data_IF_848150315233
#
_entry.id   IF_848150315233
#
_cell.length_a   1.000
_cell.length_b   1.000
_cell.length_c   1.000
_cell.angle_alpha   90.00
_cell.angle_beta   90.00
_cell.angle_gamma   90.00
#
_symmetry.space_group_name_H-M   'P 1'
#
loop_
_entity.id
_entity.type
_entity.pdbx_description
1 polymer ?
#
# COMPACT_ATOMS: atom_id res chain seq x y z
N UNK A 1 -17.70 1.59 8.21
CA UNK A 1 -15.94 0.72 8.23
C UNK A 1 -14.94 1.27 7.25
N UNK A 2 -13.65 2.14 8.00
CA UNK A 2 -12.94 2.51 7.39
C UNK A 2 -12.41 1.48 5.93
N UNK A 3 -12.19 1.80 5.00
CA UNK A 3 -11.15 1.18 4.03
C UNK A 3 -9.68 2.12 3.52
N UNK A 4 -8.75 1.48 3.78
CA UNK A 4 -7.41 1.34 3.36
C UNK A 4 -6.87 1.30 2.36
N UNK A 5 -6.92 2.59 1.05
CA UNK A 5 -6.03 1.98 -0.59
C UNK A 5 -4.71 1.61 0.00
N UNK A 6 -3.94 1.14 -0.38
CA UNK A 6 -2.61 0.40 -0.14
C UNK A 6 -2.10 0.70 -1.34
N UNK A 7 -1.48 2.26 -1.90
CA UNK A 7 -0.40 1.93 -3.21
C UNK A 7 1.19 1.66 -2.95
N UNK A 8 1.42 0.35 -3.87
CA UNK A 8 2.37 -0.15 -3.72
C UNK A 8 3.00 -0.04 -5.31
N UNK A 9 3.90 1.02 -5.57
CA UNK A 9 4.80 0.94 -6.61
C UNK A 9 5.74 0.30 -6.84
N UNK A 10 6.39 -0.91 -7.33
CA UNK A 10 7.53 -1.53 -7.62
C UNK A 10 8.40 -1.79 -8.80
N UNK A 11 9.63 -1.66 -8.61
CA UNK A 11 10.42 -1.97 -9.51
C UNK A 11 11.45 -2.91 -9.61
N UNK A 12 11.36 -4.17 -9.98
CA UNK A 12 11.81 -5.09 -9.54
C UNK A 12 12.43 -5.72 -8.63
N UNK A 13 11.47 -5.23 -7.47
CA UNK A 13 11.91 -5.66 -6.13
C UNK A 13 11.22 -7.04 -5.84
N UNK A 14 12.66 -7.76 -5.09
CA UNK A 14 11.73 -9.07 -4.03
C UNK A 14 11.57 -8.92 -3.39
N UNK A 15 11.50 -7.93 -2.72
CA UNK A 15 10.44 -7.73 -1.70
C UNK A 15 9.62 -7.78 -1.43
N UNK A 16 8.62 -7.33 -2.93
CA UNK A 16 7.48 -6.74 -2.98
C UNK A 16 6.41 -7.73 -2.31
N UNK A 17 6.39 -8.75 -2.18
CA UNK A 17 5.99 -9.85 -1.90
C UNK A 17 5.67 -9.47 -0.42
N UNK A 18 6.90 -9.97 0.03
CA UNK A 18 7.23 -9.51 1.87
C UNK A 18 6.27 -8.07 2.19
N UNK A 19 6.66 -7.44 1.74
CA UNK A 19 6.03 -6.16 2.10
C UNK A 19 4.45 -6.32 1.64
N UNK A 20 3.90 -6.80 0.95
CA UNK A 20 2.29 -7.21 1.26
C UNK A 20 1.82 -7.99 2.16
N UNK A 21 2.53 -9.30 2.19
CA UNK A 21 1.96 -9.40 3.42
C UNK A 21 2.22 -8.79 4.46
N UNK A 22 3.46 -8.45 5.12
CA UNK A 22 3.36 -7.58 6.14
C UNK A 22 3.04 -7.07 6.69
N UNK A 23 1.95 -6.21 5.61
CA UNK A 23 1.23 -4.89 5.75
C UNK A 23 -0.39 -5.73 6.09
N UNK A 24 -0.84 -6.48 5.19
CA UNK A 24 -1.82 -7.57 6.08
C UNK A 24 -1.79 -8.35 6.93
N UNK A 25 -0.69 -9.15 7.61
CA UNK A 25 -0.79 -9.49 8.48
C UNK A 25 -0.55 -9.04 9.91
N UNK A 26 -0.17 -7.69 10.01
CA UNK A 26 0.15 -6.91 10.71
C UNK A 26 -1.11 -6.07 10.69
N UNK A 27 -2.12 -5.98 10.17
CA UNK A 27 -3.11 -4.64 10.29
C UNK A 27 -3.84 -5.63 11.54
N UNK A 28 -4.93 -4.30 12.25
CA UNK A 28 -5.54 -5.28 12.97
C UNK A 28 -7.28 -5.91 11.65
N UNK A 29 -7.57 -4.85 11.20
CA UNK A 29 -8.95 -5.18 10.47
C UNK A 29 -8.33 -5.36 9.37
N UNK A 30 -7.96 -6.09 8.90
CA UNK A 30 -7.31 -6.46 7.75
C UNK A 30 -8.06 -6.81 6.29
N UNK A 31 -9.37 -7.31 6.46
CA UNK A 31 -10.87 -6.71 5.34
C UNK A 31 -11.06 -5.43 5.21
N UNK A 32 -10.34 -4.47 5.72
CA UNK A 32 -10.72 -3.10 5.21
C UNK A 32 -9.82 -2.32 4.63
N UNK A 33 -8.74 -3.50 4.13
CA UNK A 33 -7.65 -3.31 3.42
C UNK A 33 -7.50 -3.23 1.90
N UNK A 34 -7.46 -2.70 0.78
CA UNK A 34 -7.03 -2.63 -0.40
C UNK A 34 -6.05 -1.81 -0.85
N UNK A 35 -5.06 -3.41 -1.69
CA UNK A 35 -3.49 -2.96 -2.09
C UNK A 35 -3.66 -2.48 -3.61
N UNK A 36 -3.51 -1.31 -3.92
CA UNK A 36 -2.81 -1.01 -5.61
C UNK A 36 -1.78 -1.22 -5.46
N UNK A 37 -1.57 -2.14 -6.45
CA UNK A 37 -0.11 -2.34 -7.23
C UNK A 37 0.18 -2.51 -8.68
N UNK A 38 1.61 -1.61 -8.81
CA UNK A 38 1.81 -1.76 -10.01
C UNK A 38 3.27 -2.23 -9.52
N UNK A 39 3.55 -3.59 -10.62
CA UNK A 39 5.00 -4.25 -10.74
C UNK A 39 5.44 -4.10 -11.81
N UNK A 40 6.86 -3.44 -12.12
CA UNK A 40 7.47 -3.20 -12.98
C UNK A 40 8.49 -3.83 -12.86
N UNK A 41 8.60 -5.52 -13.58
CA UNK A 41 9.08 -6.65 -13.88
C UNK A 41 8.55 -7.68 -14.80
N UNK A 42 9.85 -8.25 -14.87
CA UNK A 42 9.93 -9.05 -15.70
C UNK A 42 8.68 -10.54 -15.67
N UNK A 43 9.00 -10.65 -14.66
CA UNK A 43 8.53 -11.57 -13.89
C UNK A 43 7.25 -11.47 -13.03
N UNK A 44 6.32 -11.09 -12.65
CA UNK A 44 4.99 -10.42 -11.45
C UNK A 44 5.29 -11.53 -10.18
N UNK A 45 4.95 -11.06 -9.34
CA UNK A 45 4.25 -12.14 -8.09
C UNK A 45 3.28 -12.93 -8.55
N UNK A 46 3.08 -14.11 -7.82
CA UNK A 46 2.35 -14.90 -7.99
C UNK A 46 1.16 -14.57 -7.72
N UNK A 47 -0.08 -14.04 -7.77
CA UNK A 47 -1.03 -13.80 -7.12
C UNK A 47 -1.86 -14.67 -6.90
N UNK A 48 -2.13 -15.80 -7.25
CA UNK A 48 -2.67 -17.91 -6.71
C UNK A 48 -1.92 -17.83 -5.24
N UNK A 49 -0.20 -17.57 -4.94
CA UNK A 49 -0.10 -17.22 -3.76
C UNK A 49 -0.53 -16.79 -2.53
N UNK A 50 -1.35 -15.86 -2.67
CA UNK A 50 -1.49 -14.62 -1.91
C UNK A 50 -2.98 -15.18 -1.35
N UNK A 51 -3.42 -15.37 -0.13
CA UNK A 51 -4.47 -15.70 0.66
C UNK A 51 -5.91 -15.01 0.47
N UNK A 52 -5.23 -13.29 0.33
CA UNK A 52 -6.00 -12.10 0.56
C UNK A 52 -5.74 -11.18 -0.99
N UNK A 53 -6.12 -12.84 -2.32
CA UNK A 53 -5.83 -11.85 -3.64
C UNK A 53 -6.81 -11.11 -3.94
N UNK A 54 -7.90 -11.65 -3.50
CA UNK A 54 -9.10 -10.59 -3.40
C UNK A 54 -9.16 -9.31 -3.48
N UNK A 55 -8.38 -8.87 -2.42
CA UNK A 55 -7.96 -7.52 -1.96
C UNK A 55 -6.56 -6.45 -2.60
N UNK A 56 -6.26 -7.37 -3.82
CA UNK A 56 -4.94 -6.74 -4.45
C UNK A 56 -5.82 -6.21 -5.88
N UNK A 57 -5.50 -5.10 -6.40
CA UNK A 57 -5.92 -4.45 -7.43
C UNK A 57 -4.61 -4.58 -8.07
N UNK A 58 -4.12 -5.29 -9.26
CA UNK A 58 -2.85 -5.47 -9.34
C UNK A 58 -2.29 -5.15 -11.15
N UNK A 59 -0.88 -4.45 -11.56
CA UNK A 59 -0.86 -4.31 -12.95
C UNK A 59 0.30 -4.87 -12.88
N UNK A 60 0.88 -5.54 -13.98
CA UNK A 60 2.17 -5.86 -14.52
C UNK A 60 2.96 -4.81 -15.63
N UNK A 61 3.43 -4.47 -15.40
CA UNK A 61 4.47 -3.43 -16.69
C UNK A 61 5.70 -4.37 -17.31
N UNK A 62 6.08 -4.06 -17.99
CA UNK A 62 7.17 -5.00 -18.56
C UNK A 62 8.71 -3.68 -18.29
N UNK A 63 9.46 -3.87 -17.55
CA UNK A 63 10.31 -3.01 -16.63
C UNK A 63 11.24 -1.60 -17.88
N UNK A 64 11.34 -2.53 -18.66
CA UNK A 64 11.91 -2.00 -20.34
C UNK A 64 10.81 -0.45 -20.71
N UNK A 65 9.48 -0.65 -20.04
CA UNK A 65 8.67 0.23 -20.63
C UNK A 65 8.04 1.20 -19.66
N UNK A 66 8.64 0.63 -18.36
CA UNK A 66 9.46 1.97 -16.82
C UNK A 66 9.40 3.35 -17.15
N UNK A 67 8.28 4.03 -16.99
CA UNK A 67 8.48 5.62 -16.61
C UNK A 67 9.12 6.34 -15.37
N UNK A 68 9.03 5.40 -14.09
CA UNK A 68 9.65 5.94 -13.30
C UNK A 68 8.50 5.95 -11.59
N UNK A 69 8.70 5.40 -10.94
CA UNK A 69 7.67 5.67 -9.67
C UNK A 69 6.39 6.98 -9.85
N UNK A 70 6.78 7.82 -10.06
CA UNK A 70 5.44 8.61 -10.37
C UNK A 70 4.46 8.38 -11.32
N UNK A 71 5.11 7.60 -12.67
CA UNK A 71 4.22 7.35 -13.53
C UNK A 71 3.57 5.56 -13.07
N UNK A 72 3.97 4.63 -12.09
CA UNK A 72 3.76 3.61 -11.51
C UNK A 72 2.35 3.77 -10.72
N UNK A 73 2.78 5.06 -9.91
CA UNK A 73 1.88 5.60 -8.95
C UNK A 73 0.64 6.03 -9.15
N UNK A 74 0.62 7.11 -10.42
CA UNK A 74 -0.29 8.00 -11.34
C UNK A 74 -1.29 6.46 -11.83
N UNK A 75 -0.41 5.47 -12.38
CA UNK A 75 -1.49 4.40 -13.08
C UNK A 75 -2.32 3.67 -11.35
N UNK A 76 -2.05 3.44 -10.37
CA UNK A 76 -2.10 2.85 -9.37
C UNK A 76 -3.66 3.67 -9.04
N UNK A 77 -3.27 4.99 -8.75
CA UNK A 77 -4.41 5.77 -8.65
C UNK A 77 -5.50 5.77 -9.02
N UNK A 78 -5.85 4.94 -10.66
CA UNK A 78 -6.77 4.73 -11.47
C UNK A 78 -7.43 3.85 -10.96
N UNK A 79 -7.24 2.91 -9.93
CA UNK A 79 -7.45 1.60 -9.33
C UNK A 79 -8.75 1.85 -7.75
N UNK A 80 -8.69 3.40 -7.65
CA UNK A 80 -9.06 3.53 -6.35
C UNK A 80 -10.62 3.49 -6.64
N UNK A 81 -11.34 3.35 -6.15
CA UNK A 81 -12.91 2.96 -6.04
C UNK A 81 -13.64 3.97 -5.12
N UNK A 82 -13.84 3.36 -3.84
CA UNK A 82 -14.80 3.92 -2.65
C UNK A 82 -13.96 4.01 -1.43
N UNK A 83 -12.60 3.73 -1.75
CA UNK A 83 -11.63 3.75 0.03
C UNK A 83 -11.64 5.04 0.49
N UNK A 84 -11.67 5.13 1.67
CA UNK A 84 -12.08 6.61 2.55
C UNK A 84 -10.40 7.15 2.92
N UNK A 85 -9.28 6.64 2.70
CA UNK A 85 -8.08 6.85 2.62
C UNK A 85 -6.85 5.90 2.23
N UNK A 86 -5.95 6.97 1.57
CA UNK A 86 -5.10 6.29 0.65
C UNK A 86 -3.69 6.06 1.61
N UNK A 87 -3.07 5.69 1.33
CA UNK A 87 -1.52 4.93 1.96
C UNK A 87 -0.50 4.86 1.23
N UNK A 88 0.48 5.77 0.45
CA UNK A 88 1.77 5.55 -0.06
C UNK A 88 2.81 4.77 0.77
N UNK A 89 3.13 3.81 -0.06
CA UNK A 89 4.35 3.11 0.36
C UNK A 89 5.41 2.63 -0.38
N UNK A 90 6.70 2.32 -0.13
CA UNK A 90 7.43 1.64 -1.01
C UNK A 90 7.14 0.03 -0.94
N UNK A 91 7.79 -0.41 -1.74
CA UNK A 91 7.72 -1.98 -2.06
C UNK A 91 8.54 -3.23 -1.33
N UNK A 92 9.26 -2.20 -0.37
CA UNK A 92 10.17 -2.87 0.56
C UNK A 92 10.28 -2.75 2.27
N UNK A 93 9.22 -2.77 2.64
CA UNK A 93 8.33 -2.11 4.15
C UNK A 93 8.40 -3.36 5.05
N UNK A 94 8.56 -3.29 6.17
CA UNK A 94 7.54 -4.34 7.18
C UNK A 94 6.72 -3.37 8.16
N UNK A 95 5.48 -4.05 8.33
CA UNK A 95 4.23 -3.43 9.11
C UNK A 95 4.64 -3.58 10.17
N UNK A 96 4.29 -2.85 11.35
CA UNK A 96 4.28 -3.27 13.06
C UNK A 96 3.19 -3.73 13.03
N UNK A 97 2.65 -4.33 14.10
CA UNK A 97 1.17 -4.74 14.60
C UNK A 97 0.29 -3.57 14.82
N UNK A 98 -0.93 -3.76 14.11
CA UNK A 98 -2.06 -2.76 14.03
C UNK A 98 -1.63 -1.36 14.23
N UNK A 99 -0.78 -1.23 12.55
CA UNK A 99 -0.16 -0.12 12.28
C UNK A 99 -1.45 0.53 11.48
N UNK A 100 -2.44 0.01 10.91
CA UNK A 100 -3.70 0.44 10.04
C UNK A 100 -4.83 1.28 11.58
N UNK A 101 -4.87 0.53 12.57
CA UNK A 101 -5.49 1.61 13.82
C UNK A 101 -4.78 2.86 14.43
N UNK A 102 -3.55 2.49 14.34
CA UNK A 102 -2.67 3.62 14.85
C UNK A 102 -2.42 4.84 13.66
N UNK A 103 -2.27 4.43 12.92
CA UNK A 103 -2.56 5.82 11.87
C UNK A 103 -4.27 6.94 11.71
N UNK A 104 -4.77 5.38 11.71
CA UNK A 104 -6.53 6.18 11.70
C UNK A 104 -6.34 6.76 12.91
N UNK A 105 -6.11 6.71 14.12
CA UNK A 105 -6.08 7.05 15.20
C UNK A 105 -5.73 8.44 15.41
N UNK A 106 -4.59 8.30 15.08
CA UNK A 106 -3.70 9.96 14.77
C UNK A 106 -4.48 10.66 14.42
N UNK A 107 -5.01 10.54 12.93
CA UNK A 107 -5.75 11.03 12.01
C UNK A 107 -7.02 11.59 12.88
N UNK A 108 -7.47 10.80 13.45
CA UNK A 108 -8.79 11.32 13.89
C UNK A 108 -8.43 12.28 15.37
N UNK A 109 -7.53 12.06 15.71
CA UNK A 109 -7.11 12.52 17.10
C UNK A 109 -6.58 14.36 16.30
N UNK A 110 -6.08 14.27 15.31
CA UNK A 110 -5.49 15.71 14.71
C UNK A 110 -6.79 16.43 14.51
N UNK A 111 -7.88 16.13 13.27
CA UNK A 111 -8.75 16.04 13.27
C UNK A 111 -9.61 17.07 14.44
N UNK A 112 -10.06 16.07 15.44
CA UNK A 112 -10.49 16.50 16.70
C UNK A 112 -9.84 17.33 16.97
N UNK A 113 -8.68 17.95 16.96
CA UNK A 113 -8.07 19.29 17.68
C UNK A 113 -7.82 20.39 16.76
N UNK A 114 -7.79 19.83 15.55
CA UNK A 114 -7.75 21.16 14.77
C UNK A 114 -9.05 21.25 13.52
N UNK A 115 -9.74 20.30 13.54
CA UNK A 115 -10.89 20.55 12.41
C UNK A 115 -9.96 20.31 11.18
N UNK A 116 -9.32 19.78 10.88
CA UNK A 116 -8.37 19.88 9.80
C UNK A 116 -7.88 18.68 9.45
N UNK A 117 -8.41 17.97 7.88
CA UNK A 117 -8.17 16.75 7.04
C UNK A 117 -6.52 17.00 6.96
N UNK A 118 -5.77 16.04 8.04
CA UNK A 118 -3.95 16.10 7.70
C UNK A 118 -3.84 15.01 6.81
N UNK A 119 -2.69 15.40 6.57
CA UNK A 119 -1.27 14.13 5.72
C UNK A 119 -0.35 13.71 6.81
N UNK A 120 -0.17 12.70 6.95
CA UNK A 120 0.84 11.57 7.63
C UNK A 120 1.79 11.65 6.60
N UNK A 121 3.07 12.15 6.88
CA UNK A 121 4.47 11.63 6.32
C UNK A 121 5.36 11.41 7.24
N UNK A 122 5.99 10.44 6.47
CA UNK A 122 7.62 10.40 7.19
C UNK A 122 8.67 8.88 6.77
N UNK A 123 9.49 8.68 7.30
CA UNK A 123 10.58 7.82 6.78
C UNK A 123 10.66 6.16 7.51
N UNK A 124 10.46 5.37 6.83
CA UNK A 124 10.55 3.98 7.50
C UNK A 124 11.62 4.34 7.94
N UNK A 125 12.02 3.09 9.34
CA UNK A 125 13.89 1.97 9.46
C UNK A 125 14.00 1.82 8.52
N UNK A 126 15.29 1.64 8.29
CA UNK A 126 16.04 1.11 7.47
C UNK A 126 15.59 -0.55 7.69
N UNK A 127 15.49 -1.24 6.40
CA UNK A 127 15.53 -2.23 6.22
C UNK A 127 16.26 -3.05 6.54
N UNK A 128 16.38 -3.98 7.77
CA UNK A 128 17.44 -5.09 7.63
C UNK A 128 17.59 -6.24 7.60
#
# INVERSE_FOLDING_TARGET
MKKIFVSVASYQDPLLLETLCSAYENAEYKENLIFGVCEQSSSGIDLNSIRFQDQIRYELLDPVMAKGPCYARSRIQSFIKDEDYYLQIDSHMIFAKGWDSLLLTYLDWIYEQTNINSIITGYPRSFK
#
